data_IF_415124851976
#
_entry.id   IF_415124851976
#
_cell.length_a   1.000
_cell.length_b   1.000
_cell.length_c   1.000
_cell.angle_alpha   90.00
_cell.angle_beta   90.00
_cell.angle_gamma   90.00
#
_symmetry.space_group_name_H-M   'P 1'
#
loop_
_entity.id
_entity.type
_entity.pdbx_description
1 polymer ?
#
# COMPACT_ATOMS: atom_id res chain seq x y z
N UNK A 1 20.96 3.18 37.28
CA UNK A 1 21.66 3.22 35.37
C UNK A 1 19.80 2.88 35.31
N UNK A 2 19.22 3.84 34.72
CA UNK A 2 18.22 3.52 33.51
C UNK A 2 18.81 3.15 32.07
N UNK A 3 18.26 1.88 31.93
CA UNK A 3 18.53 1.46 30.70
C UNK A 3 17.51 2.22 29.63
N UNK A 4 18.57 3.37 29.07
CA UNK A 4 17.57 3.89 28.15
C UNK A 4 17.05 3.08 26.96
N UNK A 5 15.89 2.95 27.42
CA UNK A 5 15.38 1.89 26.15
C UNK A 5 15.19 2.51 24.81
N UNK A 6 16.19 2.89 23.99
CA UNK A 6 16.05 3.37 22.66
C UNK A 6 14.94 2.76 22.10
N UNK A 7 13.74 3.32 22.17
CA UNK A 7 12.53 2.60 21.22
C UNK A 7 12.91 2.29 20.14
N UNK A 8 13.25 0.91 19.34
CA UNK A 8 13.59 0.33 18.25
C UNK A 8 12.50 0.80 17.40
N UNK A 9 12.87 1.66 16.49
CA UNK A 9 11.81 2.20 15.62
C UNK A 9 11.91 1.14 14.70
N UNK A 10 10.10 0.90 14.64
CA UNK A 10 9.37 0.11 13.81
C UNK A 10 9.67 -0.29 12.41
N UNK A 11 10.61 -1.07 11.87
CA UNK A 11 10.85 -1.30 10.27
C UNK A 11 9.54 -1.30 9.33
N UNK A 12 9.56 -0.36 8.95
CA UNK A 12 8.78 -0.01 7.71
C UNK A 12 9.70 0.49 6.24
N UNK A 13 9.04 -0.36 5.71
CA UNK A 13 9.73 -0.70 4.10
C UNK A 13 8.54 -0.60 3.53
N UNK A 14 9.04 0.98 2.46
CA UNK A 14 8.06 1.36 1.29
C UNK A 14 9.10 1.58 0.02
N UNK A 15 8.00 1.21 -0.82
CA UNK A 15 8.61 1.22 -2.31
C UNK A 15 7.48 1.25 -3.10
N UNK A 16 7.68 2.46 -4.12
CA UNK A 16 6.94 3.00 -5.52
C UNK A 16 7.39 1.95 -6.78
N UNK A 17 6.76 0.63 -7.36
CA UNK A 17 6.95 0.69 -8.15
C UNK A 17 7.15 0.44 -10.07
N UNK A 18 7.48 1.25 -10.24
CA UNK A 18 7.05 1.30 -11.79
C UNK A 18 6.77 -0.35 -12.67
N UNK A 19 7.85 -1.27 -12.27
CA UNK A 19 7.72 -2.25 -13.51
C UNK A 19 6.61 -3.31 -12.12
N UNK A 20 6.36 -4.19 -12.96
CA UNK A 20 5.13 -5.56 -12.55
C UNK A 20 6.27 -5.85 -11.05
N UNK A 21 5.39 -6.52 -9.87
CA UNK A 21 6.21 -7.16 -8.81
C UNK A 21 5.23 -8.27 -8.45
N UNK A 22 5.70 -9.17 -7.79
CA UNK A 22 5.30 -10.74 -6.97
C UNK A 22 5.16 -10.14 -5.65
N UNK A 23 3.50 -10.37 -5.34
CA UNK A 23 3.59 -9.41 -3.82
C UNK A 23 3.76 -11.06 -3.27
N UNK A 24 3.44 -12.22 -3.41
CA UNK A 24 4.00 -12.88 -2.51
C UNK A 24 5.41 -13.10 -2.25
N UNK A 25 6.19 -12.77 -3.56
CA UNK A 25 7.88 -13.16 -3.28
C UNK A 25 8.29 -12.02 -2.55
N UNK A 26 7.61 -10.64 -2.71
CA UNK A 26 7.99 -9.65 -1.89
C UNK A 26 7.54 -9.89 -0.04
N UNK A 27 6.35 -10.75 0.00
CA UNK A 27 5.96 -11.24 1.47
C UNK A 27 7.32 -11.77 1.95
N UNK A 28 7.86 -12.63 1.13
CA UNK A 28 8.68 -13.70 1.43
C UNK A 28 9.99 -13.64 2.14
N UNK A 29 10.15 -12.13 0.77
CA UNK A 29 11.94 -11.82 1.23
C UNK A 29 11.42 -10.60 2.19
N UNK A 30 10.33 -10.20 3.00
CA UNK A 30 10.13 -9.09 3.27
C UNK A 30 10.51 -9.43 5.03
N UNK A 31 11.73 -8.62 5.59
CA UNK A 31 12.43 -9.09 6.52
C UNK A 31 11.70 -8.34 7.98
N UNK A 32 10.33 -9.66 8.26
CA UNK A 32 9.73 -8.65 9.73
C UNK A 32 10.23 -10.19 10.56
N UNK A 33 9.69 -9.55 12.08
CA UNK A 33 10.32 -10.48 13.07
C UNK A 33 9.72 -12.21 13.30
N UNK A 34 10.61 -13.11 13.07
CA UNK A 34 9.69 -14.40 12.81
C UNK A 34 9.01 -14.79 14.11
N UNK A 35 9.11 -14.04 15.47
CA UNK A 35 8.56 -14.41 16.60
C UNK A 35 7.57 -13.76 16.21
N UNK A 36 6.44 -12.76 15.45
CA UNK A 36 5.13 -12.37 15.78
C UNK A 36 4.10 -13.39 15.52
N UNK A 37 2.88 -13.78 15.89
CA UNK A 37 2.33 -14.67 15.61
C UNK A 37 0.90 -14.15 14.50
N UNK A 38 1.01 -13.28 14.38
CA UNK A 38 -0.17 -12.68 13.33
C UNK A 38 0.68 -11.90 12.25
N UNK A 39 0.12 -11.99 10.72
CA UNK A 39 0.32 -11.36 9.44
C UNK A 39 -1.04 -10.69 8.77
N UNK A 40 -0.57 -8.83 8.95
CA UNK A 40 -2.32 -8.88 7.55
C UNK A 40 -2.10 -8.48 6.75
N UNK A 41 -2.46 -8.72 5.68
CA UNK A 41 -1.80 -8.92 4.40
C UNK A 41 -2.95 -8.35 3.91
N UNK A 42 -2.82 -6.90 2.67
CA UNK A 42 -3.99 -6.72 1.73
C UNK A 42 -3.34 -6.50 -0.14
N UNK A 43 -3.62 -7.24 -1.11
CA UNK A 43 -2.95 -7.20 -2.49
C UNK A 43 -4.42 -6.68 -2.85
N UNK A 44 -4.33 -5.56 -3.30
CA UNK A 44 -5.02 -5.03 -4.56
C UNK A 44 -4.58 -4.99 -6.06
N UNK A 45 -5.35 -5.17 -6.66
CA UNK A 45 -5.21 -5.34 -8.11
C UNK A 45 -5.94 -4.18 -9.11
N UNK A 46 -5.44 -3.91 -10.28
CA UNK A 46 -5.89 -3.31 -10.90
C UNK A 46 -7.50 -4.42 -11.42
N UNK A 47 -8.69 -3.58 -11.46
CA UNK A 47 -10.26 -3.86 -12.25
C UNK A 47 -9.94 -3.77 -13.64
N UNK A 48 -10.72 -4.64 -14.21
CA UNK A 48 -11.28 -4.82 -15.41
C UNK A 48 -12.14 -3.88 -16.21
N UNK A 49 -13.03 -3.06 -15.15
CA UNK A 49 -14.11 -1.81 -15.03
C UNK A 49 -13.60 -0.94 -14.24
N UNK A 50 -13.62 0.62 -15.16
CA UNK A 50 -13.62 2.06 -14.32
C UNK A 50 -14.73 1.62 -13.42
N UNK A 51 -14.29 3.26 -12.92
CA UNK A 51 -15.55 4.13 -12.44
C UNK A 51 -16.79 4.12 -13.27
N UNK A 52 -16.59 4.31 -14.27
CA UNK A 52 -17.53 4.49 -15.16
C UNK A 52 -18.53 3.24 -15.89
N UNK A 53 -18.20 2.21 -15.51
CA UNK A 53 -18.52 0.81 -15.90
C UNK A 53 -18.13 0.07 -17.35
N UNK A 54 -17.06 1.06 -17.80
CA UNK A 54 -16.09 1.00 -19.24
C UNK A 54 -15.15 -0.25 -18.66
N UNK A 55 -15.09 -1.30 -19.71
CA UNK A 55 -13.94 -1.70 -19.53
C UNK A 55 -13.02 -1.14 -19.73
N UNK A 56 -11.64 -1.11 -19.62
CA UNK A 56 -10.43 -0.76 -19.47
C UNK A 56 -9.23 -1.05 -19.55
N UNK A 57 -8.48 -0.50 -20.97
CA UNK A 57 -7.50 -1.26 -21.49
C UNK A 57 -6.25 -1.03 -20.18
N UNK A 58 -6.02 0.09 -19.61
CA UNK A 58 -5.30 0.45 -18.59
C UNK A 58 -5.33 1.53 -17.34
N UNK A 59 -5.11 1.60 -16.23
CA UNK A 59 -4.32 2.85 -15.41
C UNK A 59 -3.56 3.54 -16.09
N UNK A 60 -3.12 4.64 -15.99
CA UNK A 60 -2.36 5.09 -15.14
C UNK A 60 -2.07 6.11 -14.37
N UNK A 61 -0.83 5.66 -13.39
CA UNK A 61 -0.46 6.47 -12.14
C UNK A 61 0.19 7.23 -11.97
N UNK A 62 0.16 8.91 -11.77
CA UNK A 62 0.97 9.49 -11.35
C UNK A 62 1.22 9.75 -9.86
N UNK A 63 2.32 10.28 -9.15
CA UNK A 63 2.89 10.48 -7.76
C UNK A 63 3.53 11.61 -7.91
N UNK A 64 3.36 12.47 -6.94
CA UNK A 64 4.36 13.18 -6.74
C UNK A 64 6.30 13.09 -6.00
N UNK A 65 7.11 12.57 -6.98
CA UNK A 65 7.79 12.12 -6.39
C UNK A 65 9.20 12.85 -5.53
N UNK A 66 9.20 11.79 -4.23
CA UNK A 66 9.60 12.20 -2.95
C UNK A 66 8.76 12.63 -2.03
N UNK A 67 7.43 13.06 -2.44
CA UNK A 67 7.00 13.33 -1.32
C UNK A 67 5.85 12.29 -0.89
N UNK A 68 5.41 11.58 -2.24
CA UNK A 68 4.33 10.21 -1.86
C UNK A 68 5.26 9.29 -1.44
N UNK A 69 6.43 8.87 -1.33
CA UNK A 69 7.14 7.95 -0.78
C UNK A 69 7.41 8.37 1.03
N UNK A 70 7.58 9.81 1.42
CA UNK A 70 7.75 10.26 2.49
C UNK A 70 6.28 10.27 3.16
N UNK A 71 4.88 10.68 2.29
CA UNK A 71 3.70 10.53 3.48
C UNK A 71 3.19 9.26 3.36
N UNK A 72 3.88 8.00 2.48
CA UNK A 72 3.35 6.83 3.00
C UNK A 72 4.42 6.13 3.68
N UNK A 73 5.42 6.81 4.41
CA UNK A 73 6.32 6.49 5.45
C UNK A 73 5.71 7.29 6.37
N UNK A 74 4.97 8.26 6.55
CA UNK A 74 4.77 9.15 7.64
C UNK A 74 3.15 8.48 8.17
N UNK A 75 2.72 7.83 7.18
CA UNK A 75 1.07 6.89 7.40
C UNK A 75 1.50 6.17 7.66
N UNK A 76 2.29 5.33 7.48
CA UNK A 76 2.75 3.92 8.22
C UNK A 76 3.22 3.71 9.48
N UNK A 77 4.02 4.91 9.89
CA UNK A 77 4.54 5.11 11.18
C UNK A 77 3.67 5.55 11.91
N UNK A 78 2.55 6.24 11.78
CA UNK A 78 1.13 6.79 12.50
C UNK A 78 0.45 5.27 12.58
N UNK A 79 0.40 4.90 12.15
CA UNK A 79 -0.97 3.45 11.60
C UNK A 79 -0.06 2.50 12.11
N UNK A 80 1.35 2.03 12.48
CA UNK A 80 1.85 0.95 13.24
C UNK A 80 2.45 1.54 14.85
N UNK A 81 2.28 2.89 15.14
CA UNK A 81 2.40 2.98 16.42
C UNK A 81 1.00 3.30 17.01
N UNK A 82 0.26 3.66 16.48
CA UNK A 82 -1.30 3.73 16.56
C UNK A 82 -2.00 2.27 17.07
N UNK A 83 -1.41 1.00 16.35
CA UNK A 83 -1.89 -0.34 16.63
C UNK A 83 -1.13 -1.03 17.36
N UNK A 84 0.14 -0.66 17.54
CA UNK A 84 0.97 -1.34 17.98
C UNK A 84 1.90 -3.10 17.92
N UNK A 85 2.06 -2.44 16.24
CA UNK A 85 2.67 -3.87 15.11
C UNK A 85 3.84 -3.21 15.07
N UNK A 86 4.70 -4.60 14.66
CA UNK A 86 6.27 -4.70 14.51
C UNK A 86 6.90 -4.46 13.52
N UNK A 87 6.22 -4.40 12.39
CA UNK A 87 6.59 -4.22 10.85
C UNK A 87 5.65 -4.00 9.82
N UNK A 88 5.89 -2.84 8.91
CA UNK A 88 4.89 -2.30 8.41
C UNK A 88 5.61 -2.80 6.66
N UNK A 89 4.99 -3.19 5.50
CA UNK A 89 5.54 -3.24 3.79
C UNK A 89 4.59 -2.80 3.19
N UNK A 90 4.92 -2.03 2.63
CA UNK A 90 4.18 -1.27 1.01
C UNK A 90 4.94 -1.56 0.26
N UNK A 91 4.20 -2.20 -0.97
CA UNK A 91 4.52 -1.51 -2.36
C UNK A 91 3.32 -1.12 -3.16
N UNK A 92 3.80 -0.24 -3.68
CA UNK A 92 2.66 0.56 -4.78
C UNK A 92 3.00 0.51 -6.40
N UNK A 93 2.45 0.41 -7.23
CA UNK A 93 2.89 0.54 -8.70
C UNK A 93 2.37 1.90 -9.29
N UNK A 94 3.04 2.24 -9.51
CA UNK A 94 3.40 3.76 -10.74
C UNK A 94 3.35 3.28 -11.87
N UNK A 95 2.94 4.46 -12.44
CA UNK A 95 3.10 4.22 -14.02
C UNK A 95 1.88 3.52 -14.97
N UNK A 96 2.32 2.67 -15.82
CA UNK A 96 1.06 1.80 -16.37
C UNK A 96 0.82 0.50 -15.71
N UNK A 97 -0.49 0.29 -15.68
CA UNK A 97 -0.98 -0.87 -15.24
C UNK A 97 -2.31 -1.23 -15.59
N UNK A 98 -2.24 -2.78 -16.24
CA UNK A 98 -3.36 -3.47 -16.94
C UNK A 98 -4.19 -4.20 -15.68
N UNK A 99 -5.08 -4.80 -16.49
CA UNK A 99 -6.27 -5.25 -15.35
C UNK A 99 -5.37 -6.70 -14.96
N UNK A 100 -6.08 -7.02 -13.33
CA UNK A 100 -5.54 -8.06 -12.89
C UNK A 100 -4.09 -7.63 -12.54
N UNK A 101 -3.01 -7.17 -12.87
CA UNK A 101 -2.08 -6.66 -12.20
C UNK A 101 -2.03 -6.50 -10.90
N UNK A 102 -0.69 -6.79 -10.17
CA UNK A 102 -0.99 -6.18 -8.64
C UNK A 102 -0.78 -4.85 -9.02
N UNK A 103 -1.43 -3.98 -8.02
CA UNK A 103 -1.33 -2.31 -8.13
C UNK A 103 -0.62 -2.39 -6.19
N UNK A 104 -0.88 -2.75 -5.36
CA UNK A 104 -0.80 -2.42 -3.96
C UNK A 104 -0.69 -3.64 -3.21
N UNK A 105 0.64 -3.69 -2.41
CA UNK A 105 0.53 -4.61 -1.25
C UNK A 105 0.80 -3.73 -0.29
N UNK A 106 0.17 -3.90 0.50
CA UNK A 106 -0.32 -3.86 2.29
C UNK A 106 0.39 -5.07 3.19
N UNK A 107 1.08 -5.01 4.02
CA UNK A 107 1.26 -6.19 5.09
C UNK A 107 1.86 -5.27 6.44
N UNK A 108 1.33 -5.78 7.20
CA UNK A 108 1.67 -5.86 8.77
C UNK A 108 2.14 -6.75 9.53
N UNK A 109 2.82 -6.92 10.31
CA UNK A 109 3.52 -7.71 11.22
C UNK A 109 3.12 -7.76 12.66
N UNK A 110 2.42 -8.42 13.82
CA UNK A 110 2.23 -8.33 14.88
C UNK A 110 1.91 -9.44 15.61
N UNK A 111 1.87 -9.32 17.11
CA UNK A 111 1.68 -10.09 17.95
C UNK A 111 0.72 -10.83 18.01
N UNK A 112 -0.88 -10.24 17.26
CA UNK A 112 -2.23 -10.94 17.40
C UNK A 112 -2.80 -10.39 16.37
N UNK A 113 -3.49 -11.38 16.37
CA UNK A 113 -4.72 -10.66 14.98
C UNK A 113 -5.27 -9.81 14.97
N UNK A 114 -5.79 -9.14 15.92
CA UNK A 114 -6.66 -7.58 16.01
C UNK A 114 -5.72 -6.72 15.54
N UNK A 115 -5.12 -6.46 16.18
CA UNK A 115 -3.65 -5.28 15.64
C UNK A 115 -3.71 -5.57 14.30
N UNK A 116 -2.96 -6.48 14.01
CA UNK A 116 -2.64 -6.68 12.46
C UNK A 116 -3.58 -6.40 11.36
N UNK A 117 -4.82 -6.89 11.46
CA UNK A 117 -6.32 -6.82 10.78
C UNK A 117 -6.47 -5.06 10.97
N UNK A 118 -6.08 -4.69 12.01
CA UNK A 118 -6.69 -3.12 12.31
C UNK A 118 -5.81 -2.46 11.57
N UNK A 119 -4.79 -2.61 11.78
CA UNK A 119 -3.81 -1.77 11.13
C UNK A 119 -3.23 -1.40 10.19
N UNK A 120 -3.72 -3.20 9.19
CA UNK A 120 -3.63 -2.99 7.99
C UNK A 120 -4.79 -2.39 7.16
N UNK A 121 -5.90 -2.36 7.73
CA UNK A 121 -7.25 -1.78 7.23
C UNK A 121 -7.09 -0.09 7.02
N UNK A 122 -6.51 0.07 8.61
CA UNK A 122 -6.36 1.78 8.70
C UNK A 122 -5.51 2.35 7.46
N UNK A 123 -4.48 1.90 7.93
CA UNK A 123 -3.25 2.00 6.78
C UNK A 123 -3.68 2.15 4.94
N UNK A 124 -4.66 1.13 4.71
CA UNK A 124 -5.08 1.30 3.46
C UNK A 124 -5.74 2.29 3.34
N UNK A 125 -6.91 3.14 4.19
CA UNK A 125 -7.71 4.34 4.14
C UNK A 125 -6.90 5.24 4.00
N UNK A 126 -6.01 5.18 5.11
CA UNK A 126 -4.89 6.30 5.26
C UNK A 126 -4.37 6.83 3.78
N UNK A 127 -3.72 5.84 3.27
CA UNK A 127 -2.62 5.93 2.37
C UNK A 127 -3.71 6.29 1.11
N UNK A 128 -5.39 5.39 0.98
CA UNK A 128 -6.29 5.85 -0.31
C UNK A 128 -6.67 7.33 -0.29
N UNK A 129 -6.69 8.19 1.26
CA UNK A 129 -6.83 9.75 1.22
C UNK A 129 -5.74 10.24 1.39
N UNK A 130 -4.62 10.11 1.64
CA UNK A 130 -3.72 11.26 2.22
C UNK A 130 -2.58 10.67 1.38
N UNK A 131 -2.28 10.24 0.85
CA UNK A 131 -0.96 9.86 -0.26
C UNK A 131 -1.59 10.48 -1.68
N UNK A 132 -0.62 11.39 -1.65
CA UNK A 132 -0.79 11.77 -3.32
C UNK A 132 -0.39 11.26 -4.54
N UNK A 133 -1.28 10.45 -4.90
CA UNK A 133 -1.63 9.62 -6.70
C UNK A 133 -2.55 10.25 -6.87
N UNK A 134 -2.55 9.86 -8.45
CA UNK A 134 -3.48 10.73 -9.44
C UNK A 134 -3.88 9.50 -10.61
N UNK A 135 -4.58 9.30 -10.64
CA UNK A 135 -5.27 7.65 -11.52
C UNK A 135 -5.82 8.34 -12.88
N UNK A 136 -5.18 7.69 -14.11
CA UNK A 136 -6.22 8.09 -15.35
C UNK A 136 -6.29 6.73 -15.28
N UNK A 137 -7.87 6.70 -15.76
CA UNK A 137 -8.27 5.13 -16.59
C UNK A 137 -8.38 5.59 -18.12
N UNK A 138 -7.41 4.21 -19.04
CA UNK A 138 -8.00 4.51 -20.18
C UNK A 138 -8.68 3.29 -20.58
N UNK A 139 -9.65 3.69 -21.78
CA UNK A 139 -10.59 2.50 -22.28
C UNK A 139 -10.00 1.43 -22.97
N UNK A 140 -10.45 0.90 -23.50
CA UNK A 140 -10.29 0.22 -24.58
C UNK A 140 -10.68 0.93 -26.26
N UNK A 141 -11.49 1.82 -25.92
CA UNK A 141 -11.84 2.78 -27.30
C UNK A 141 -10.73 3.62 -27.27
N UNK A 142 -9.68 4.15 -26.27
CA UNK A 142 -8.67 4.60 -26.23
C UNK A 142 -9.01 6.00 -25.60
N UNK A 143 -10.20 6.19 -24.50
CA UNK A 143 -10.85 7.61 -23.83
C UNK A 143 -9.71 7.53 -22.70
N UNK A 144 -9.43 8.78 -22.21
CA UNK A 144 -8.82 8.84 -21.56
C UNK A 144 -9.32 9.48 -20.29
N UNK A 145 -9.81 9.44 -18.68
CA UNK A 145 -10.18 9.71 -17.76
C UNK A 145 -9.44 10.14 -16.34
N UNK A 146 -9.74 11.23 -16.06
CA UNK A 146 -8.80 11.04 -14.65
C UNK A 146 -10.25 10.89 -13.39
N UNK A 147 -9.49 10.07 -13.01
CA UNK A 147 -10.50 10.20 -11.67
C UNK A 147 -10.64 10.79 -10.33
N UNK A 148 -11.54 11.32 -10.07
CA UNK A 148 -11.89 12.67 -9.21
C UNK A 148 -12.26 12.17 -8.21
N UNK A 149 -11.62 12.20 -6.77
CA UNK A 149 -11.86 11.77 -5.60
C UNK A 149 -11.51 10.43 -5.10
N UNK A 150 -11.46 9.64 -4.06
CA UNK A 150 -10.90 8.44 -3.70
C UNK A 150 -12.63 8.18 -3.20
N UNK A 151 -12.77 6.86 -3.82
CA UNK A 151 -14.03 6.02 -2.78
C UNK A 151 -13.83 6.06 -1.87
N UNK A 152 -14.33 5.80 -0.69
CA UNK A 152 -13.82 5.09 0.72
C UNK A 152 -13.87 3.75 0.64
N UNK A 153 -13.98 3.17 1.69
CA UNK A 153 -14.25 1.49 1.66
C UNK A 153 -15.42 1.21 2.19
#
# INVERSE_FOLDING_TARGET
MVADAMASSIPIDVALCSNAFEPLAELQQWPHHQSNAATGIFIGRMRSQGSSAEELEAMQLEHYPGMTERQLQHLASDAAASHGVRAVLIRHRIGRVTPNQTLVLVAVSADRRGPAQRCCQALLEAIKHDAPFWKQEISRSGDRRWIEGNTPL
#
